data_IF_456966666624
#
_entry.id   IF_456966666624
#
_cell.length_a   1.000
_cell.length_b   1.000
_cell.length_c   1.000
_cell.angle_alpha   90.00
_cell.angle_beta   90.00
_cell.angle_gamma   90.00
#
_symmetry.space_group_name_H-M   'P 1'
#
loop_
_entity.id
_entity.type
_entity.pdbx_description
1 polymer ?
#
# COMPACT_ATOMS: atom_id res chain seq x y z
N UNK A 1 -40.50 16.59 32.20
CA UNK A 1 -41.01 15.46 30.71
C UNK A 1 -42.12 16.45 30.51
N UNK A 2 -42.34 16.99 29.38
CA UNK A 2 -40.83 16.94 28.01
C UNK A 2 -40.86 18.33 27.65
N UNK A 3 -40.16 18.91 26.16
CA UNK A 3 -39.34 17.95 25.31
C UNK A 3 -38.56 18.87 25.04
N UNK A 4 -37.45 18.68 23.51
CA UNK A 4 -36.71 18.96 22.31
C UNK A 4 -37.41 20.34 22.16
N UNK A 5 -36.65 21.51 21.26
CA UNK A 5 -35.89 20.97 20.32
C UNK A 5 -35.05 22.12 20.07
N UNK A 6 -33.88 21.87 18.64
CA UNK A 6 -33.63 22.86 17.58
C UNK A 6 -33.13 24.37 17.59
N UNK A 7 -31.93 24.34 18.06
CA UNK A 7 -30.75 25.84 17.59
C UNK A 7 -30.07 25.77 16.23
N UNK A 8 -30.79 26.32 15.57
CA UNK A 8 -30.03 26.90 14.44
C UNK A 8 -29.88 27.99 13.65
N UNK A 9 -29.04 28.39 12.66
CA UNK A 9 -28.60 29.41 13.18
C UNK A 9 -28.74 30.94 12.94
N UNK A 10 -28.88 32.29 13.17
CA UNK A 10 -28.84 33.61 13.34
C UNK A 10 -28.03 34.23 12.04
N UNK A 11 -27.94 34.34 11.01
CA UNK A 11 -27.66 35.92 10.12
C UNK A 11 -27.71 35.75 9.05
N UNK A 12 -28.95 36.85 8.39
CA UNK A 12 -29.01 37.34 7.12
C UNK A 12 -29.26 39.52 7.11
N UNK A 13 -28.85 39.82 7.02
CA UNK A 13 -28.99 41.47 6.60
C UNK A 13 -29.85 41.89 7.71
N UNK A 14 -29.40 43.39 7.59
CA UNK A 14 -29.07 44.51 6.77
C UNK A 14 -28.16 45.46 7.15
N UNK A 15 -27.77 46.30 5.92
CA UNK A 15 -27.09 47.30 6.61
C UNK A 15 -27.98 48.07 6.33
N UNK A 16 -27.40 49.39 7.77
CA UNK A 16 -28.02 50.66 6.89
C UNK A 16 -26.57 51.56 7.60
N UNK A 17 -26.00 52.76 6.61
CA UNK A 17 -25.58 53.47 6.71
C UNK A 17 -24.46 54.21 7.81
N UNK A 18 -23.39 54.69 7.02
CA UNK A 18 -22.82 56.00 7.77
C UNK A 18 -22.01 56.87 6.42
N UNK A 19 -21.85 58.02 6.38
CA UNK A 19 -21.35 58.20 5.39
C UNK A 19 -20.16 59.38 5.73
N UNK A 20 -19.17 59.68 5.07
CA UNK A 20 -18.07 60.42 5.05
C UNK A 20 -16.89 60.37 5.11
N UNK A 21 -16.01 60.76 4.73
CA UNK A 21 -14.62 61.53 4.93
C UNK A 21 -13.26 60.38 4.94
N UNK A 22 -12.70 60.19 4.04
CA UNK A 22 -11.36 59.85 3.05
C UNK A 22 -10.44 60.69 3.91
N UNK A 23 -9.34 60.26 4.36
CA UNK A 23 -8.32 60.53 4.29
C UNK A 23 -6.90 59.58 4.71
N UNK A 24 -5.82 59.46 3.28
CA UNK A 24 -4.89 58.02 3.28
C UNK A 24 -4.59 56.97 4.51
N UNK A 25 -4.79 56.15 4.80
CA UNK A 25 -4.25 55.15 5.50
C UNK A 25 -3.33 54.31 4.86
N UNK A 26 -1.91 53.63 5.30
CA UNK A 26 -1.30 53.16 5.10
C UNK A 26 -1.73 51.32 4.73
N UNK A 27 -1.24 51.13 3.51
CA UNK A 27 -1.95 49.76 3.26
C UNK A 27 -0.77 48.84 3.83
N UNK A 28 -1.44 48.02 4.84
CA UNK A 28 -0.30 47.28 5.56
C UNK A 28 -0.68 45.95 4.88
N UNK A 29 -0.05 45.63 4.07
CA UNK A 29 -0.90 44.30 3.60
C UNK A 29 -0.50 42.66 4.76
N UNK A 30 -1.57 42.29 5.31
CA UNK A 30 -1.21 41.35 6.53
C UNK A 30 -1.30 39.94 5.66
N UNK A 31 -0.22 39.48 5.22
CA UNK A 31 -0.14 38.27 4.61
C UNK A 31 -0.63 37.18 5.72
N UNK A 32 -2.18 37.24 5.63
CA UNK A 32 -2.37 35.84 6.54
C UNK A 32 -1.96 34.55 5.88
N UNK A 33 -0.63 34.14 6.17
CA UNK A 33 -0.19 32.81 5.70
C UNK A 33 -1.17 31.99 6.40
N UNK A 34 -2.72 31.50 6.55
CA UNK A 34 -3.02 30.57 6.57
C UNK A 34 -2.52 29.45 6.89
N UNK A 35 -2.32 28.74 7.85
CA UNK A 35 -1.06 27.26 8.80
C UNK A 35 -2.33 26.64 7.92
N UNK A 36 -2.51 25.92 6.67
CA UNK A 36 -3.36 24.80 6.85
C UNK A 36 -2.95 23.99 7.12
N UNK A 37 -2.45 23.83 8.52
CA UNK A 37 -1.77 22.34 9.16
C UNK A 37 -3.09 21.16 9.07
N UNK A 38 -2.99 19.89 8.55
CA UNK A 38 -3.51 18.83 7.95
C UNK A 38 -4.48 18.69 9.55
N UNK A 39 -5.90 18.06 9.52
CA UNK A 39 -6.73 18.01 10.25
C UNK A 39 -7.01 16.31 10.10
N UNK A 40 -7.35 15.41 10.67
CA UNK A 40 -8.15 14.12 10.51
C UNK A 40 -9.60 14.58 11.00
N UNK A 41 -10.54 13.89 10.81
CA UNK A 41 -11.52 13.53 11.18
C UNK A 41 -12.01 12.34 11.53
N UNK A 42 -12.16 12.28 12.83
CA UNK A 42 -12.60 10.35 12.98
C UNK A 42 -14.07 10.53 13.69
N UNK A 43 -14.30 9.44 13.46
CA UNK A 43 -15.87 8.76 13.94
C UNK A 43 -15.35 7.20 14.54
N UNK A 44 -15.94 7.44 16.38
CA UNK A 44 -15.62 5.29 16.91
C UNK A 44 -14.14 4.96 16.56
N UNK A 45 -13.00 6.35 16.49
CA UNK A 45 -12.21 5.85 16.62
C UNK A 45 -11.35 5.50 14.36
N UNK A 46 -12.53 5.55 13.90
CA UNK A 46 -11.86 5.23 12.58
C UNK A 46 -12.23 7.17 11.94
N UNK A 47 -10.98 7.07 10.94
CA UNK A 47 -10.76 7.92 10.34
C UNK A 47 -12.10 7.94 9.11
N UNK A 48 -12.70 9.11 8.95
CA UNK A 48 -13.70 9.97 7.73
C UNK A 48 -13.50 10.84 7.08
N UNK A 49 -12.48 11.54 7.21
CA UNK A 49 -12.26 12.67 6.23
C UNK A 49 -10.49 12.63 6.96
N UNK A 50 -9.51 12.89 5.88
CA UNK A 50 -8.61 13.52 6.03
C UNK A 50 -8.09 14.05 4.77
N UNK A 51 -8.00 15.54 4.35
CA UNK A 51 -7.71 16.72 3.60
C UNK A 51 -5.99 16.43 2.79
N UNK A 52 -5.31 15.15 3.15
CA UNK A 52 -3.85 14.60 2.14
C UNK A 52 -4.47 13.62 1.30
N UNK A 53 -5.37 13.03 1.45
CA UNK A 53 -6.47 11.78 0.66
C UNK A 53 -5.22 10.67 0.98
N UNK A 54 -4.82 10.40 2.08
CA UNK A 54 -3.60 9.53 2.48
C UNK A 54 -4.78 8.22 3.22
N UNK A 55 -6.08 8.71 2.93
CA UNK A 55 -7.20 7.63 3.56
C UNK A 55 -7.81 6.55 2.05
N UNK A 56 -7.35 5.64 1.40
CA UNK A 56 -8.15 4.72 0.58
C UNK A 56 -9.54 4.54 1.35
N UNK A 57 -10.52 5.48 0.85
CA UNK A 57 -11.70 4.91 1.02
C UNK A 57 -12.72 3.84 0.38
N UNK A 58 -11.82 3.43 -0.61
CA UNK A 58 -11.99 2.21 -1.09
C UNK A 58 -11.56 1.22 -0.42
N UNK A 59 -12.07 -0.49 -0.19
CA UNK A 59 -11.37 -0.85 0.94
C UNK A 59 -10.25 -1.29 1.06
N UNK A 60 -9.30 -1.45 1.73
CA UNK A 60 -8.24 -1.94 2.09
C UNK A 60 -7.98 -3.46 2.17
N UNK A 61 -8.07 -3.58 0.40
CA UNK A 61 -7.81 -5.23 0.25
C UNK A 61 -6.45 -5.58 0.51
N UNK A 62 -5.04 -5.07 0.84
CA UNK A 62 -3.95 -5.29 1.24
C UNK A 62 -3.34 -4.92 2.51
N UNK A 63 -4.26 -4.38 3.56
CA UNK A 63 -3.74 -3.92 4.65
C UNK A 63 -2.52 -4.15 5.50
N UNK A 64 -2.30 -5.66 5.28
CA UNK A 64 -1.30 -6.60 5.70
C UNK A 64 0.35 -6.58 4.75
N UNK A 65 -0.20 -6.28 3.82
CA UNK A 65 1.04 -5.88 2.93
C UNK A 65 1.69 -4.53 2.68
N UNK A 66 0.84 -3.13 3.26
CA UNK A 66 0.98 -2.25 3.24
C UNK A 66 1.42 -2.09 5.04
N UNK A 67 0.94 -2.76 5.78
CA UNK A 67 1.96 -2.84 7.40
C UNK A 67 3.34 -3.47 7.14
N UNK A 68 3.51 -4.18 6.33
CA UNK A 68 5.12 -4.80 5.80
C UNK A 68 5.68 -3.83 5.34
N UNK A 69 5.56 -3.68 4.53
CA UNK A 69 6.05 -2.07 3.64
C UNK A 69 5.90 -0.90 4.22
N UNK A 70 5.92 -0.11 5.35
CA UNK A 70 5.61 0.88 6.58
C UNK A 70 6.14 0.06 7.89
N UNK A 71 6.17 -1.07 8.03
CA UNK A 71 6.86 -1.56 9.21
C UNK A 71 8.74 -1.42 8.25
N UNK A 72 8.81 -2.19 6.81
CA UNK A 72 10.56 -2.03 6.52
C UNK A 72 11.16 -0.69 6.22
N UNK A 73 10.22 0.35 5.84
CA UNK A 73 10.49 1.54 6.18
C UNK A 73 11.30 2.15 7.01
N UNK A 74 10.21 1.87 7.98
CA UNK A 74 11.03 2.10 9.50
C UNK A 74 11.90 1.76 9.73
N UNK A 75 11.92 0.19 9.57
CA UNK A 75 13.23 -0.49 10.05
C UNK A 75 14.60 -0.30 9.12
N UNK A 76 14.66 0.25 8.26
CA UNK A 76 15.49 0.12 6.96
C UNK A 76 15.93 1.90 7.15
N UNK A 77 15.16 2.78 7.98
CA UNK A 77 15.60 4.28 8.24
C UNK A 77 14.97 4.79 6.43
N UNK A 78 14.06 4.32 5.56
CA UNK A 78 13.83 4.47 4.28
C UNK A 78 12.74 5.41 4.01
N UNK A 79 12.92 6.80 3.77
CA UNK A 79 12.35 7.97 3.74
C UNK A 79 11.12 7.80 2.21
N UNK A 80 11.58 7.53 1.43
CA UNK A 80 10.56 6.99 0.50
C UNK A 80 10.38 5.63 -0.06
N UNK A 81 9.47 4.76 -0.42
CA UNK A 81 9.22 3.56 -1.22
C UNK A 81 10.14 3.08 -2.08
N UNK A 82 10.40 4.23 -3.03
CA UNK A 82 11.30 4.15 -4.18
C UNK A 82 12.94 3.70 -3.56
N UNK A 83 13.21 3.61 -2.74
CA UNK A 83 14.50 3.20 -2.12
C UNK A 83 14.57 1.67 -1.64
N UNK A 84 13.16 1.05 -1.20
CA UNK A 84 13.02 0.23 -0.94
C UNK A 84 13.20 -1.38 -1.75
N UNK A 85 14.81 -2.00 -1.55
CA UNK A 85 15.06 -3.13 -2.04
C UNK A 85 14.82 -4.47 -1.38
N UNK A 86 14.79 -3.93 -0.45
CA UNK A 86 14.07 -6.00 0.49
C UNK A 86 12.82 -5.48 1.25
N UNK A 87 11.83 -6.21 1.32
CA UNK A 87 10.65 -6.48 1.37
C UNK A 87 10.69 -8.26 2.62
N UNK A 88 10.30 -8.03 3.95
CA UNK A 88 10.43 -8.86 4.73
C UNK A 88 8.80 -8.84 5.37
N UNK A 89 8.16 -10.14 4.64
CA UNK A 89 6.69 -10.00 5.27
C UNK A 89 5.97 -11.48 5.08
N UNK A 90 7.09 -12.46 5.62
CA UNK A 90 6.36 -13.77 6.20
C UNK A 90 5.24 -13.88 7.13
N UNK A 91 4.23 -14.81 6.92
CA UNK A 91 3.67 -14.63 8.24
C UNK A 91 2.44 -13.76 8.69
N UNK A 92 2.04 -12.83 7.73
CA UNK A 92 1.32 -11.29 8.03
C UNK A 92 0.11 -11.61 6.95
N UNK A 93 -0.43 -12.65 6.63
CA UNK A 93 -1.50 -12.93 6.12
C UNK A 93 -1.95 -12.30 5.07
N UNK A 94 -1.40 -11.78 4.16
CA UNK A 94 -1.36 -10.95 2.96
C UNK A 94 -1.89 -12.59 2.03
N UNK A 95 -2.84 -11.50 1.49
CA UNK A 95 -4.21 -12.03 0.50
C UNK A 95 -3.77 -11.20 -0.87
N UNK A 96 -3.60 -10.14 -1.03
CA UNK A 96 -3.49 -9.25 -2.30
C UNK A 96 -2.44 -8.51 -2.34
N UNK A 97 -1.67 -8.32 -3.55
CA UNK A 97 -0.55 -7.70 -3.98
C UNK A 97 -0.44 -6.60 -5.13
N UNK A 98 -1.71 -5.87 -5.13
CA UNK A 98 -1.87 -4.37 -5.76
C UNK A 98 -0.69 -3.24 -5.79
N UNK A 99 -0.57 -3.15 -3.59
CA UNK A 99 0.20 -2.10 -3.94
C UNK A 99 1.91 -2.67 -4.37
N UNK A 100 2.23 -3.77 -4.59
CA UNK A 100 3.71 -4.70 -4.20
C UNK A 100 4.39 -3.53 -5.46
N UNK A 101 3.38 -3.70 -7.00
CA UNK A 101 4.04 -2.83 -8.54
C UNK A 101 4.55 -1.84 -8.06
N UNK A 102 4.11 -0.55 -7.48
CA UNK A 102 5.17 0.48 -7.13
C UNK A 102 6.66 0.43 -6.77
N UNK A 103 6.74 -0.66 -5.86
CA UNK A 103 8.07 -1.06 -5.36
C UNK A 103 9.27 -1.25 -6.64
N UNK A 104 9.48 -0.49 -7.23
CA UNK A 104 10.38 -1.05 -8.37
C UNK A 104 11.24 -1.15 -8.43
N UNK A 105 12.34 -0.64 -6.84
CA UNK A 105 13.27 -0.99 -6.69
C UNK A 105 13.90 -2.68 -5.64
N UNK A 106 12.96 -3.19 -5.65
CA UNK A 106 12.86 -4.37 -5.19
C UNK A 106 13.46 -5.18 -5.46
N UNK A 107 14.34 -5.87 -4.75
CA UNK A 107 15.44 -7.00 -5.05
C UNK A 107 15.28 -7.99 -4.57
N UNK A 108 14.71 -8.17 -3.21
CA UNK A 108 14.55 -9.50 -2.76
C UNK A 108 13.06 -9.16 -1.77
N UNK A 109 12.11 -10.69 -1.63
CA UNK A 109 10.57 -10.09 -1.30
C UNK A 109 10.33 -11.27 -0.86
N UNK A 110 10.46 -11.31 0.83
CA UNK A 110 10.04 -13.14 1.40
C UNK A 110 8.84 -12.18 1.51
N UNK A 111 7.83 -13.47 1.26
CA UNK A 111 6.14 -13.31 1.10
C UNK A 111 5.64 -14.83 1.25
N UNK A 112 7.00 -15.70 2.41
CA UNK A 112 6.65 -17.09 3.03
C UNK A 112 5.17 -17.10 4.20
N UNK A 113 4.51 -18.23 3.73
CA UNK A 113 3.24 -18.08 4.80
C UNK A 113 2.39 -17.08 4.63
N UNK A 114 1.80 -16.84 3.72
CA UNK A 114 0.86 -16.00 3.38
C UNK A 114 -0.61 -17.06 2.91
N UNK A 115 -1.48 -16.01 2.54
CA UNK A 115 -2.58 -16.93 1.58
C UNK A 115 -2.34 -16.29 0.15
N UNK A 116 -1.52 -15.87 -0.19
CA UNK A 116 -1.13 -15.44 -1.93
C UNK A 116 -1.54 -16.52 -3.03
N UNK A 117 -2.71 -16.03 -3.98
CA UNK A 117 -2.71 -16.94 -5.17
C UNK A 117 -2.85 -16.17 -6.49
N UNK A 118 -2.62 -14.82 -6.23
CA UNK A 118 -2.51 -14.23 -7.36
C UNK A 118 -0.94 -13.26 -7.77
N UNK A 119 -0.19 -13.76 -8.94
CA UNK A 119 0.98 -13.24 -8.63
C UNK A 119 0.91 -12.14 -9.76
N UNK A 120 0.27 -11.77 -10.16
CA UNK A 120 0.31 -10.68 -11.43
C UNK A 120 0.79 -9.48 -11.00
N UNK A 121 0.95 -8.89 -9.65
CA UNK A 121 1.22 -8.24 -9.81
C UNK A 121 2.69 -7.60 -9.41
N UNK A 122 3.36 -8.98 -9.81
CA UNK A 122 5.11 -9.02 -9.45
C UNK A 122 5.42 -8.94 -10.96
N UNK A 123 4.54 -9.07 -12.16
CA UNK A 123 5.49 -9.63 -13.67
C UNK A 123 5.94 -7.72 -13.78
N UNK A 124 5.67 -6.72 -13.42
CA UNK A 124 6.15 -5.35 -13.28
C UNK A 124 7.76 -4.97 -12.27
N UNK A 125 8.01 -6.08 -11.57
CA UNK A 125 9.47 -5.69 -10.63
C UNK A 125 10.37 -6.34 -11.48
N UNK A 126 10.74 -5.52 -12.20
CA UNK A 126 12.36 -5.23 -13.70
C UNK A 126 13.40 -5.70 -12.32
N UNK A 127 13.46 -5.25 -11.26
CA UNK A 127 14.72 -5.50 -10.66
C UNK A 127 15.08 -7.16 -9.76
N UNK A 128 13.89 -7.60 -9.42
CA UNK A 128 13.57 -8.93 -8.77
C UNK A 128 14.38 -9.89 -9.23
N UNK A 129 15.25 -10.17 -7.67
CA UNK A 129 16.26 -11.43 -7.94
C UNK A 129 15.97 -12.07 -7.08
N UNK A 130 15.21 -11.95 -5.94
CA UNK A 130 14.85 -13.44 -4.99
C UNK A 130 13.74 -13.24 -4.48
N UNK A 131 12.67 -14.25 -4.33
CA UNK A 131 11.41 -14.41 -3.92
C UNK A 131 11.05 -15.64 -3.35
N UNK A 132 10.61 -15.44 -2.13
CA UNK A 132 10.09 -16.30 -1.52
C UNK A 132 8.51 -16.22 -1.43
N UNK A 133 7.56 -17.64 -1.87
CA UNK A 133 6.15 -17.40 -1.92
C UNK A 133 6.29 -18.79 -1.28
N UNK A 134 7.10 -19.50 0.00
CA UNK A 134 6.26 -20.81 0.69
C UNK A 134 5.51 -20.66 0.93
N UNK A 135 4.35 -21.79 1.42
CA UNK A 135 3.74 -22.28 2.25
C UNK A 135 2.24 -21.13 1.60
N UNK A 136 1.81 -20.90 0.22
CA UNK A 136 0.75 -19.90 0.03
C UNK A 136 -0.69 -20.71 -0.32
N UNK A 137 -1.18 -20.23 -1.32
CA UNK A 137 -2.16 -20.83 -2.06
C UNK A 137 -2.42 -20.64 -3.41
N UNK A 138 -0.95 -20.70 -3.90
CA UNK A 138 -0.72 -20.40 -5.77
C UNK A 138 -1.04 -21.60 -6.13
N UNK A 139 -1.56 -21.80 -7.50
CA UNK A 139 -1.62 -22.47 -8.59
C UNK A 139 -1.02 -22.22 -9.80
N UNK A 140 -1.85 -20.95 -10.18
CA UNK A 140 -0.91 -20.29 -11.69
C UNK A 140 0.90 -19.55 -10.99
N UNK A 141 1.43 -19.94 -11.93
CA UNK A 141 3.01 -19.63 -12.26
C UNK A 141 3.34 -18.68 -13.44
N UNK A 142 2.34 -19.02 -14.42
CA UNK A 142 2.95 -18.27 -15.50
C UNK A 142 2.94 -16.44 -15.33
N UNK A 143 2.81 -15.77 -14.39
CA UNK A 143 3.18 -14.59 -14.05
C UNK A 143 4.87 -14.64 -13.89
N UNK A 144 5.19 -15.57 -12.99
CA UNK A 144 6.90 -15.84 -12.60
C UNK A 144 7.33 -15.89 -13.70
N UNK A 145 7.34 -17.05 -14.65
CA UNK A 145 8.00 -17.03 -15.98
C UNK A 145 7.92 -15.36 -16.63
N UNK A 146 7.16 -14.32 -16.67
CA UNK A 146 8.03 -13.03 -17.15
C UNK A 146 8.78 -12.50 -16.44
N UNK A 147 9.36 -12.91 -15.21
CA UNK A 147 10.03 -12.35 -14.74
C UNK A 147 11.77 -12.81 -14.74
N UNK A 148 12.28 -12.13 -16.14
CA UNK A 148 13.22 -12.30 -16.71
C UNK A 148 14.90 -11.96 -15.31
N UNK A 149 14.53 -11.37 -14.51
CA UNK A 149 15.37 -10.80 -13.55
C UNK A 149 15.93 -12.05 -12.34
N UNK A 150 14.70 -12.64 -12.37
CA UNK A 150 14.35 -13.76 -11.16
C UNK A 150 15.77 -14.65 -11.54
N UNK A 151 16.47 -14.96 -10.21
CA UNK A 151 17.31 -16.08 -9.98
C UNK A 151 17.25 -16.94 -8.97
N UNK A 152 16.55 -16.61 -7.80
CA UNK A 152 16.17 -17.56 -6.69
C UNK A 152 14.96 -17.55 -6.58
N UNK A 153 14.11 -18.70 -6.52
CA UNK A 153 12.73 -18.81 -6.13
C UNK A 153 12.26 -19.88 -5.43
N UNK A 154 11.57 -20.07 -4.04
CA UNK A 154 11.10 -21.19 -3.62
C UNK A 154 9.18 -20.94 -3.76
N UNK A 155 9.04 -21.73 -4.30
CA UNK A 155 7.33 -22.34 -4.19
C UNK A 155 7.12 -23.30 -2.87
N UNK A 156 8.13 -24.38 -1.96
CA UNK A 156 7.69 -24.94 -1.43
C UNK A 156 6.47 -24.91 -0.93
N UNK A 157 5.49 -25.81 -0.32
CA UNK A 157 4.20 -25.76 0.66
C UNK A 157 3.40 -25.43 -0.99
N UNK A 158 3.66 -24.93 -2.11
CA UNK A 158 2.34 -25.08 -2.84
C UNK A 158 1.60 -25.83 -2.95
N UNK A 159 1.37 -26.54 -2.63
CA UNK A 159 0.75 -27.97 -3.34
C UNK A 159 -0.58 -28.10 -4.57
N UNK A 160 -0.86 -27.12 -4.82
CA UNK A 160 -2.10 -27.13 -5.84
C UNK A 160 -1.32 -26.82 -7.27
N UNK A 161 -0.08 -26.28 -7.28
CA UNK A 161 0.62 -25.93 -8.54
C UNK A 161 0.94 -27.47 -9.29
N UNK A 162 0.60 -27.11 -10.67
CA UNK A 162 0.68 -28.44 -11.44
C UNK A 162 2.11 -28.98 -11.88
N UNK A 163 2.76 -30.26 -11.54
CA UNK A 163 4.13 -30.41 -11.50
C UNK A 163 4.25 -30.14 -13.36
N UNK A 164 3.80 -30.67 -14.03
CA UNK A 164 4.17 -30.31 -15.25
C UNK A 164 4.72 -28.78 -15.74
N UNK A 165 4.32 -27.60 -14.62
CA UNK A 165 4.39 -26.50 -14.96
C UNK A 165 5.68 -25.82 -14.72
N UNK A 166 5.83 -26.34 -13.64
CA UNK A 166 7.48 -25.92 -12.81
C UNK A 166 8.96 -26.65 -13.48
N UNK A 167 8.42 -27.26 -14.53
CA UNK A 167 9.79 -27.93 -15.55
C UNK A 167 10.67 -26.54 -16.04
N UNK A 168 9.95 -25.80 -16.43
CA UNK A 168 10.38 -24.70 -17.02
C UNK A 168 11.49 -23.79 -15.87
N UNK A 169 10.71 -23.48 -14.94
CA UNK A 169 11.76 -22.96 -13.40
C UNK A 169 12.66 -23.55 -13.31
N UNK A 170 12.62 -25.04 -13.01
CA UNK A 170 13.52 -25.98 -12.67
C UNK A 170 14.60 -25.56 -13.57
N UNK A 171 14.37 -25.70 -15.32
CA UNK A 171 15.41 -25.25 -16.32
C UNK A 171 16.15 -24.47 -16.16
N UNK A 172 15.32 -23.38 -16.06
CA UNK A 172 16.03 -21.63 -15.35
C UNK A 172 16.99 -21.62 -14.61
N UNK A 173 16.77 -21.74 -13.12
CA UNK A 173 17.32 -21.66 -12.19
C UNK A 173 17.98 -23.04 -11.37
N UNK A 174 17.69 -24.33 -11.68
CA UNK A 174 18.47 -25.30 -11.00
C UNK A 174 18.40 -25.52 -9.48
N UNK A 175 19.70 -25.54 -9.00
CA UNK A 175 20.12 -25.41 -7.69
C UNK A 175 19.13 -24.31 -6.77
N UNK A 176 18.95 -23.23 -7.10
CA UNK A 176 18.10 -21.89 -6.98
C UNK A 176 16.74 -21.99 -7.15
N UNK A 177 16.10 -23.26 -7.20
CA UNK A 177 14.35 -23.21 -7.38
C UNK A 177 13.76 -24.45 -6.28
N UNK A 178 13.17 -24.08 -5.50
CA UNK A 178 12.62 -25.17 -4.81
C UNK A 178 11.12 -25.06 -5.04
N UNK A 179 10.99 -26.01 -5.92
CA UNK A 179 9.62 -26.61 -6.24
C UNK A 179 9.11 -26.93 -4.88
N UNK A 180 7.31 -27.30 -5.13
CA UNK A 180 6.46 -27.55 -4.27
C UNK A 180 6.74 -28.58 -3.75
N UNK A 181 6.07 -29.22 -2.93
CA UNK A 181 6.76 -30.40 -2.07
C UNK A 181 5.67 -31.79 -2.85
N UNK A 182 4.85 -31.13 -3.42
CA UNK A 182 4.03 -32.38 -3.65
C UNK A 182 5.14 -32.78 -5.56
N UNK A 183 5.65 -31.96 -6.01
CA UNK A 183 6.93 -32.22 -7.23
C UNK A 183 8.21 -32.49 -6.90
N UNK A 184 8.43 -32.91 -5.84
CA UNK A 184 9.72 -33.44 -5.61
C UNK A 184 9.25 -35.44 -5.48
N UNK A 185 10.41 -35.72 -6.32
CA UNK A 185 10.33 -37.31 -6.60
C UNK A 185 9.83 -38.05 -5.38
#
# INVERSE_FOLDING_TARGET
MPTSSLGEPIKKQLLHGLAGLASKAFTFALMLSACSSPYTVSINNTAVFDPQDRLYTGEVRSADLQGCINFALRQQKIESEDQLQVLACANSEVTDLANISRLQNLRFIDLGKNRISNLTPLERLDRLSGLNLSDNLIEDISPLLRIQTLRSLNLAGNNSIPCRDVAELTRRMGANFTAPNACKP
#
